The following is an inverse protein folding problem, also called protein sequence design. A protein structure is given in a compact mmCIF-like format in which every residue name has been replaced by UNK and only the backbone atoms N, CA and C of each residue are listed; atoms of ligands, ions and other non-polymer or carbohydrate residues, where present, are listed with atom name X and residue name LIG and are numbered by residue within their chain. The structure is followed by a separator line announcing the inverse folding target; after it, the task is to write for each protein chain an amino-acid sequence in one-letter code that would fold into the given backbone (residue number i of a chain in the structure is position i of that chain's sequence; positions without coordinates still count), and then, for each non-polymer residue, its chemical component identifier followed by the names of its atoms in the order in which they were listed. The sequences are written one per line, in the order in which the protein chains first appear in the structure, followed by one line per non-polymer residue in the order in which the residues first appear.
data_IF_986300431713
#
_entry.id   IF_986300431713
#
_cell.length_a   1.000
_cell.length_b   1.000
_cell.length_c   1.000
_cell.angle_alpha   90.00
_cell.angle_beta   90.00
_cell.angle_gamma   90.00
#
_symmetry.space_group_name_H-M   'P 1'
#
loop_
_entity.id
_entity.type
_entity.pdbx_description
1 polymer ?
#
# COMPACT_ATOMS: atom_id res chain seq x y z
N UNK A 1 -8.75 -7.62 26.19
CA UNK A 1 -8.48 -6.75 25.35
C UNK A 1 -8.13 -5.46 26.05
N UNK A 2 -6.72 -4.92 26.28
CA UNK A 2 -6.05 -4.25 26.69
C UNK A 2 -6.50 -2.42 26.12
N UNK A 3 -7.25 -1.72 26.48
CA UNK A 3 -7.40 -0.84 25.66
C UNK A 3 -6.07 0.09 26.35
N UNK A 4 -5.00 0.03 25.57
CA UNK A 4 -3.99 0.61 25.79
C UNK A 4 -4.17 2.74 25.71
N UNK A 5 -4.63 3.79 26.63
CA UNK A 5 -5.19 4.83 26.75
C UNK A 5 -3.82 5.48 26.64
N UNK A 6 -3.42 6.13 25.43
CA UNK A 6 -2.06 6.77 25.52
C UNK A 6 -2.25 8.27 26.00
N UNK A 7 -1.87 8.53 27.00
CA UNK A 7 -2.52 9.58 27.64
C UNK A 7 -1.22 10.81 27.14
N UNK A 8 -1.42 11.83 26.61
CA UNK A 8 -0.33 13.13 26.08
C UNK A 8 -0.44 14.32 27.22
N UNK A 9 0.89 14.46 27.95
CA UNK A 9 0.96 15.53 28.62
C UNK A 9 0.77 16.58 28.03
N UNK A 10 0.56 17.99 28.72
CA UNK A 10 0.58 18.95 29.03
C UNK A 10 1.98 19.93 28.06
N UNK A 11 3.09 19.29 28.20
CA UNK A 11 4.77 19.20 27.83
C UNK A 11 4.28 19.08 26.11
N UNK A 12 3.87 18.08 25.65
CA UNK A 12 3.62 17.22 24.54
C UNK A 12 2.04 17.80 23.72
N UNK A 13 1.08 18.56 24.23
CA UNK A 13 0.30 19.16 23.58
C UNK A 13 0.62 20.57 23.44
N UNK A 14 1.83 21.41 24.12
CA UNK A 14 2.02 22.86 23.81
C UNK A 14 2.74 22.24 23.01
N UNK A 15 3.95 21.25 22.59
CA UNK A 15 4.81 21.55 21.90
C UNK A 15 3.77 21.01 20.27
N UNK A 16 2.87 20.72 20.39
CA UNK A 16 1.79 20.34 19.06
C UNK A 16 1.61 21.70 18.55
N UNK A 17 1.16 22.71 19.62
CA UNK A 17 0.24 23.52 19.41
C UNK A 17 1.28 24.81 18.74
N UNK A 18 2.63 24.99 19.19
CA UNK A 18 3.71 25.88 18.76
C UNK A 18 4.46 25.10 17.77
N UNK A 19 4.12 23.98 16.88
CA UNK A 19 4.62 23.74 16.18
C UNK A 19 3.63 23.83 14.85
N UNK A 20 2.56 24.00 14.96
CA UNK A 20 1.06 24.66 13.94
C UNK A 20 1.32 26.17 14.17
N UNK A 21 1.59 26.33 15.37
CA UNK A 21 1.67 28.41 14.84
C UNK A 21 2.93 28.65 13.95
N UNK A 22 3.87 27.75 13.79
CA UNK A 22 5.34 28.01 13.65
C UNK A 22 4.94 27.30 11.57
N UNK A 23 3.53 26.70 11.63
CA UNK A 23 3.74 26.11 10.07
C UNK A 23 2.33 26.85 9.89
N UNK A 24 2.20 27.80 10.45
CA UNK A 24 0.90 28.92 10.06
C UNK A 24 1.98 29.88 9.66
N UNK A 25 2.94 30.66 10.38
CA UNK A 25 4.20 31.38 9.94
C UNK A 25 5.08 31.48 8.60
N UNK A 26 5.03 29.57 8.42
CA UNK A 26 5.44 29.06 6.95
C UNK A 26 4.65 29.27 6.31
N UNK A 27 3.29 29.22 5.80
CA UNK A 27 2.49 29.22 5.29
C UNK A 27 2.66 30.64 4.58
N UNK A 28 2.44 31.28 5.60
CA UNK A 28 2.39 33.25 5.63
C UNK A 28 3.41 33.76 4.30
N UNK A 29 4.63 33.19 5.13
CA UNK A 29 5.88 33.24 4.22
C UNK A 29 5.96 32.83 3.03
N UNK A 30 5.45 31.12 2.50
CA UNK A 30 5.00 31.14 0.87
C UNK A 30 4.00 31.91 0.34
N UNK A 31 3.19 32.61 0.91
CA UNK A 31 1.87 33.11 0.43
C UNK A 31 2.53 34.56 -0.20
N UNK A 32 3.62 35.21 0.72
CA UNK A 32 4.05 36.30 0.25
C UNK A 32 5.25 35.97 -0.87
N UNK A 33 5.50 35.04 -0.54
CA UNK A 33 6.20 34.95 -2.58
C UNK A 33 5.70 34.43 -3.39
N UNK A 34 4.25 33.95 -3.89
CA UNK A 34 3.64 33.72 -4.36
C UNK A 34 3.28 35.29 -5.83
N UNK A 35 3.67 34.85 -6.93
CA UNK A 35 3.69 33.94 -7.65
C UNK A 35 5.06 33.02 -8.20
N UNK A 36 6.27 33.88 -7.62
CA UNK A 36 7.33 33.39 -8.32
C UNK A 36 8.11 32.76 -7.65
N UNK A 37 7.81 32.16 -5.86
CA UNK A 37 8.37 31.19 -5.21
C UNK A 37 10.09 31.69 -4.77
N UNK A 38 10.85 32.92 -5.17
CA UNK A 38 11.54 33.39 -5.29
C UNK A 38 12.25 33.25 -3.41
N UNK A 39 12.87 33.01 -2.63
CA UNK A 39 12.94 33.18 -1.57
C UNK A 39 14.22 34.77 -1.80
N UNK A 40 13.93 35.80 -1.44
CA UNK A 40 15.39 36.71 -1.08
C UNK A 40 16.55 36.10 0.03
N UNK A 41 17.51 37.00 0.40
CA UNK A 41 18.57 36.39 1.65
C UNK A 41 17.96 36.40 3.07
N UNK A 42 17.24 37.40 3.16
CA UNK A 42 16.18 37.59 4.67
C UNK A 42 15.34 36.54 4.40
N UNK A 43 14.00 36.44 3.67
CA UNK A 43 13.77 35.48 3.71
C UNK A 43 14.11 33.65 4.13
N UNK A 44 14.68 33.90 3.00
CA UNK A 44 15.77 32.06 3.25
C UNK A 44 16.31 32.45 4.77
N UNK A 45 16.61 32.81 5.77
CA UNK A 45 17.25 33.23 6.64
C UNK A 45 16.01 32.81 7.62
N UNK A 46 14.93 33.48 7.42
CA UNK A 46 13.59 33.65 8.26
C UNK A 46 12.77 31.83 7.99
N UNK A 47 12.71 31.31 6.88
CA UNK A 47 12.74 30.09 6.58
C UNK A 47 13.52 29.33 7.31
N UNK A 48 14.70 29.15 7.13
CA UNK A 48 15.75 28.36 7.63
C UNK A 48 15.78 27.99 9.42
N UNK A 49 15.26 29.49 9.80
CA UNK A 49 15.08 29.51 11.15
C UNK A 49 13.80 28.85 11.51
N UNK A 50 12.86 28.90 10.97
CA UNK A 50 11.39 28.63 11.24
C UNK A 50 11.07 27.08 10.78
N UNK A 51 12.08 26.78 9.83
CA UNK A 51 12.16 25.22 9.82
C UNK A 51 12.99 24.25 10.92
N UNK A 52 14.13 24.96 10.93
CA UNK A 52 14.81 24.25 12.41
C UNK A 52 14.28 24.39 13.82
N UNK A 53 13.08 25.60 13.95
CA UNK A 53 12.44 25.52 15.09
C UNK A 53 11.15 24.42 15.11
N UNK A 54 10.76 24.54 14.47
CA UNK A 54 10.01 23.32 13.67
C UNK A 54 10.10 21.93 14.17
N UNK A 55 11.73 22.10 13.82
CA UNK A 55 11.69 20.24 13.91
C UNK A 55 12.57 20.25 15.17
N UNK A 56 13.30 21.05 15.66
CA UNK A 56 12.98 20.84 17.68
C UNK A 56 12.09 20.97 18.14
N UNK A 57 10.80 21.56 17.87
CA UNK A 57 9.36 21.35 18.63
C UNK A 57 8.90 19.95 18.35
N UNK A 58 9.08 19.11 17.41
CA UNK A 58 8.17 18.39 17.51
C UNK A 58 9.32 16.81 17.17
N UNK A 59 10.47 16.97 17.00
CA UNK A 59 11.56 15.58 17.66
C UNK A 59 11.64 15.23 18.84
N UNK A 60 11.29 15.79 19.79
CA UNK A 60 11.10 15.06 21.39
C UNK A 60 9.60 14.36 21.36
N UNK A 61 8.86 14.55 20.27
CA UNK A 61 6.84 13.75 20.28
C UNK A 61 7.91 12.48 19.56
N UNK A 62 8.58 12.81 18.23
CA UNK A 62 8.77 11.76 17.24
C UNK A 62 9.49 10.87 18.33
N UNK A 63 10.90 11.68 18.91
CA UNK A 63 11.26 10.23 19.78
C UNK A 63 10.82 9.58 20.46
N UNK A 64 9.78 10.26 21.03
CA UNK A 64 8.68 9.02 22.16
C UNK A 64 7.34 8.31 21.27
N UNK A 65 7.13 8.95 20.71
CA UNK A 65 6.28 7.90 19.90
C UNK A 65 6.33 7.21 18.30
N UNK A 66 7.38 7.70 17.81
CA UNK A 66 8.03 7.25 16.56
C UNK A 66 9.50 6.55 16.83
N UNK A 67 9.27 5.12 17.64
CA UNK A 67 10.81 4.95 17.71
C UNK A 67 11.66 5.07 16.54
N UNK A 68 12.89 5.77 17.12
CA UNK A 68 14.12 6.01 16.11
C UNK A 68 14.28 4.92 15.20
N UNK A 69 14.15 3.91 15.39
CA UNK A 69 14.36 2.21 14.72
C UNK A 69 13.56 1.59 13.55
N UNK A 70 12.47 3.08 13.55
CA UNK A 70 11.67 2.79 12.18
C UNK A 70 11.79 3.38 11.38
N UNK A 71 12.66 4.32 11.38
CA UNK A 71 13.25 5.00 9.51
C UNK A 71 14.39 3.97 9.45
N UNK A 72 14.95 3.55 9.78
CA UNK A 72 16.59 2.21 9.29
C UNK A 72 15.60 1.10 9.45
N UNK A 73 14.71 0.43 10.28
CA UNK A 73 14.24 -0.67 9.69
C UNK A 73 12.95 -0.62 8.28
N UNK A 74 12.18 0.30 8.48
CA UNK A 74 11.06 0.69 7.28
C UNK A 74 11.88 0.72 6.00
N UNK A 75 12.95 0.98 6.01
CA UNK A 75 14.01 1.52 5.27
C UNK A 75 14.23 0.05 4.21
N UNK A 76 14.95 -0.62 5.54
CA UNK A 76 15.55 -2.16 5.24
C UNK A 76 14.58 -2.73 4.62
N UNK A 77 13.43 -2.93 5.26
CA UNK A 77 12.07 -3.81 4.99
C UNK A 77 11.84 -3.23 3.70
N UNK A 78 11.72 -1.92 3.49
CA UNK A 78 11.38 -1.73 1.58
C UNK A 78 12.11 -1.72 0.39
N UNK A 79 13.68 -2.06 1.18
CA UNK A 79 14.68 -2.22 0.27
C UNK A 79 14.53 -3.90 -0.12
N UNK A 80 14.42 -4.57 1.08
CA UNK A 80 14.32 -6.35 1.07
C UNK A 80 12.83 -6.62 -0.11
N UNK A 81 11.98 -5.88 0.24
CA UNK A 81 10.69 -6.39 -0.67
C UNK A 81 10.94 -5.23 -1.79
N UNK A 82 11.32 -4.20 -2.18
CA UNK A 82 11.72 -3.95 -3.08
C UNK A 82 13.32 -4.86 -4.00
N UNK A 83 13.70 -5.49 -3.58
CA UNK A 83 15.11 -6.57 -4.13
C UNK A 83 14.33 -7.78 -4.79
N UNK A 84 13.29 -8.51 -3.61
CA UNK A 84 12.56 -9.40 -3.56
C UNK A 84 11.32 -9.84 -4.82
N UNK A 85 10.91 -8.12 -5.10
CA UNK A 85 10.24 -7.97 -6.66
C UNK A 85 10.70 -7.68 -7.57
N UNK A 86 12.00 -7.12 -7.21
CA UNK A 86 13.16 -7.63 -8.55
C UNK A 86 13.27 -8.99 -9.41
N UNK A 87 13.50 -10.20 -8.22
CA UNK A 87 13.99 -11.12 -8.38
C UNK A 87 12.78 -11.82 -9.22
N UNK A 88 10.82 -11.54 -8.45
CA UNK A 88 10.36 -11.34 -9.20
C UNK A 88 9.62 -11.49 -10.77
N UNK A 89 10.42 -9.86 -10.70
CA UNK A 89 10.08 -9.50 -12.27
C UNK A 89 11.18 -10.25 -13.62
N UNK A 90 12.30 -10.74 -13.05
CA UNK A 90 12.99 -11.44 -14.04
C UNK A 90 12.81 -13.27 -14.17
N UNK A 91 11.48 -13.76 -13.22
CA UNK A 91 11.41 -14.70 -12.81
C UNK A 91 10.44 -15.50 -13.69
N UNK A 92 9.75 -14.92 -14.99
CA UNK A 92 8.97 -15.23 -15.97
C UNK A 92 7.66 -15.86 -15.30
N UNK A 93 6.85 -15.10 -14.42
CA UNK A 93 5.78 -15.38 -13.36
C UNK A 93 4.84 -14.95 -13.83
N UNK A 94 3.44 -15.55 -13.36
CA UNK A 94 2.46 -14.18 -13.74
C UNK A 94 1.59 -14.42 -12.72
N UNK A 95 1.63 -12.91 -12.20
CA UNK A 95 1.08 -12.16 -10.95
C UNK A 95 -0.59 -11.93 -10.84
N UNK A 96 -1.06 -12.97 -9.81
CA UNK A 96 -2.49 -12.72 -9.25
C UNK A 96 -1.94 -11.49 -8.34
N UNK A 97 -3.56 -10.51 -8.58
CA UNK A 97 -3.59 -9.09 -7.60
C UNK A 97 -5.29 -9.14 -7.66
N UNK A 98 -5.86 -8.60 -6.19
CA UNK A 98 -6.82 -8.44 -6.30
C UNK A 98 -7.21 -7.24 -6.96
N UNK A 99 -6.70 -6.15 -6.64
CA UNK A 99 -7.12 -4.48 -6.95
C UNK A 99 -6.23 -4.04 -8.39
N UNK A 100 -7.43 -3.60 -9.03
CA UNK A 100 -7.21 -3.32 -10.74
C UNK A 100 -5.95 -1.74 -10.80
N UNK A 101 -6.40 -0.77 -9.75
CA UNK A 101 -5.44 -0.08 -9.71
C UNK A 101 -3.87 -0.27 -9.56
N UNK A 102 -3.68 -1.41 -8.80
CA UNK A 102 -2.31 -2.07 -8.48
C UNK A 102 -1.40 -2.48 -9.59
N UNK A 103 -2.67 -2.59 -11.13
CA UNK A 103 -1.90 -2.91 -12.17
C UNK A 103 -1.12 -1.83 -12.71
N UNK A 104 -1.55 -0.81 -12.62
CA UNK A 104 -1.16 0.32 -13.27
C UNK A 104 0.18 0.42 -12.14
N UNK A 105 0.89 0.20 -11.08
CA UNK A 105 2.06 0.36 -9.93
C UNK A 105 2.90 -0.73 -10.35
N UNK A 106 2.17 -1.64 -10.62
CA UNK A 106 3.29 -3.14 -11.11
C UNK A 106 3.87 -2.93 -12.58
N UNK A 107 3.31 -2.24 -13.22
CA UNK A 107 3.40 -2.18 -14.69
C UNK A 107 4.74 -0.74 -14.53
N UNK A 108 4.20 0.09 -13.84
CA UNK A 108 5.29 0.96 -13.85
C UNK A 108 6.58 0.32 -12.97
N UNK A 109 6.85 -0.11 -12.19
CA UNK A 109 7.59 -1.15 -11.67
C UNK A 109 8.56 -2.26 -12.57
N UNK A 110 8.10 -2.18 -13.53
CA UNK A 110 8.51 -3.38 -14.86
C UNK A 110 8.26 -4.69 -14.92
N UNK A 111 6.93 -4.98 -14.43
CA UNK A 111 6.07 -5.96 -14.86
C UNK A 111 5.81 -6.02 -15.98
N UNK A 112 5.65 -7.55 -16.67
CA UNK A 112 5.08 -7.71 -17.92
C UNK A 112 3.65 -7.29 -18.17
N UNK A 113 2.96 -6.77 -18.43
CA UNK A 113 1.28 -6.28 -17.99
C UNK A 113 0.59 -7.33 -18.56
N UNK A 114 1.05 -8.59 -19.39
CA UNK A 114 0.64 -9.39 -20.07
C UNK A 114 0.61 -10.63 -18.80
N UNK A 115 1.45 -10.43 -17.78
CA UNK A 115 1.62 -11.60 -16.68
C UNK A 115 0.35 -11.52 -15.77
N UNK A 116 0.10 -9.94 -15.88
CA UNK A 116 -0.59 -9.31 -14.67
C UNK A 116 -1.92 -10.10 -15.19
N UNK A 117 -2.63 -10.69 -13.91
CA UNK A 117 -4.24 -11.28 -13.63
C UNK A 117 -5.00 -10.56 -12.58
N UNK A 118 -5.76 -9.97 -12.72
CA UNK A 118 -6.55 -8.61 -11.79
C UNK A 118 -8.09 -9.31 -11.93
N UNK A 119 -8.12 -9.91 -10.08
CA UNK A 119 -9.49 -10.88 -10.14
C UNK A 119 -10.64 -9.66 -9.65
N UNK A 120 -10.10 -8.52 -9.35
CA UNK A 120 -11.20 -7.42 -8.81
C UNK A 120 -12.45 -7.64 -7.86
N UNK A 121 -11.57 -8.90 -6.72
CA UNK A 121 -12.52 -9.36 -5.88
C UNK A 121 -12.02 -10.77 -5.52
N UNK A 122 -13.10 -11.58 -4.96
CA UNK A 122 -12.67 -12.89 -4.54
C UNK A 122 -12.35 -13.77 -5.58
N UNK A 123 -11.79 -14.81 -5.46
CA UNK A 123 -11.92 -15.90 -6.72
C UNK A 123 -12.84 -17.03 -6.36
N UNK A 124 -13.95 -17.05 -5.55
CA UNK A 124 -14.99 -17.89 -5.36
C UNK A 124 -16.09 -17.05 -5.49
N UNK A 125 -17.12 -17.48 -6.11
CA UNK A 125 -17.94 -16.55 -6.66
C UNK A 125 -19.19 -16.20 -5.20
N UNK A 126 -18.98 -17.34 -4.18
CA UNK A 126 -19.94 -17.29 -2.90
C UNK A 126 -19.56 -16.35 -2.15
N UNK A 127 -18.09 -16.19 -2.25
CA UNK A 127 -17.86 -15.29 -1.31
C UNK A 127 -17.77 -13.62 -1.30
N UNK A 128 -18.58 -13.36 -2.74
CA UNK A 128 -18.54 -11.69 -3.24
C UNK A 128 -19.96 -11.38 -2.14
N UNK A 129 -20.64 -12.60 -1.68
CA UNK A 129 -21.71 -12.34 -0.40
C UNK A 129 -21.51 -12.07 1.31
N UNK A 130 -20.09 -12.63 0.89
CA UNK A 130 -19.46 -12.37 2.24
C UNK A 130 -19.04 -10.76 2.29
N UNK A 131 -18.44 -10.57 0.97
CA UNK A 131 -17.56 -8.87 0.86
C UNK A 131 -18.95 -7.97 1.10
N UNK A 132 -20.13 -8.17 -0.04
CA UNK A 132 -20.76 -7.49 0.22
C UNK A 132 -22.57 -8.56 0.19
N UNK A 133 -23.25 -8.35 0.58
CA UNK A 133 -24.57 -9.24 0.84
C UNK A 133 -25.64 -8.49 0.20
N UNK A 134 -25.76 -7.16 -0.49
CA UNK A 134 -26.45 -5.88 -0.93
C UNK A 134 -26.73 -5.98 -3.04
N UNK A 135 -25.16 -7.20 -2.89
CA UNK A 135 -25.39 -7.01 -4.33
C UNK A 135 -26.63 -7.70 -5.02
N UNK A 136 -26.92 -6.97 -6.20
CA UNK A 136 -27.94 -7.34 -7.12
C UNK A 136 -27.37 -8.38 -8.34
N UNK A 137 -29.20 -9.04 -8.68
CA UNK A 137 -29.23 -10.32 -9.11
C UNK A 137 -28.10 -9.81 -10.51
N UNK A 138 -28.05 -9.05 -11.16
CA UNK A 138 -27.60 -8.73 -12.59
C UNK A 138 -26.12 -8.70 -12.42
N UNK A 139 -25.90 -7.58 -11.53
CA UNK A 139 -24.50 -7.58 -10.92
C UNK A 139 -23.63 -9.09 -10.71
N UNK A 140 -24.24 -10.03 -9.36
CA UNK A 140 -23.91 -11.56 -9.51
C UNK A 140 -23.89 -12.06 -10.97
N UNK A 141 -24.72 -12.02 -11.70
CA UNK A 141 -24.70 -12.70 -13.07
C UNK A 141 -23.09 -12.44 -13.75
N UNK A 142 -22.90 -10.89 -13.74
CA UNK A 142 -21.35 -10.82 -14.15
C UNK A 142 -20.01 -11.04 -13.39
N UNK A 143 -20.34 -10.62 -12.09
CA UNK A 143 -19.31 -11.73 -10.75
C UNK A 143 -19.42 -12.56 -11.20
N UNK A 144 -20.61 -13.52 -11.37
CA UNK A 144 -20.25 -15.67 -11.75
C UNK A 144 -19.11 -15.60 -12.51
N UNK A 145 -19.47 -14.75 -14.11
CA UNK A 145 -18.87 -14.80 -15.27
C UNK A 145 -17.39 -14.53 -15.22
N UNK A 146 -17.22 -13.02 -14.79
CA UNK A 146 -15.65 -12.96 -14.32
C UNK A 146 -15.02 -13.92 -13.62
N UNK A 147 -15.42 -14.68 -12.23
CA UNK A 147 -14.80 -15.44 -11.50
C UNK A 147 -14.53 -16.79 -12.03
N UNK A 148 -15.53 -17.19 -13.24
CA UNK A 148 -15.17 -18.25 -14.15
C UNK A 148 -14.18 -17.86 -15.01
N UNK A 149 -14.22 -17.20 -15.62
CA UNK A 149 -12.79 -16.82 -16.36
C UNK A 149 -11.77 -16.57 -16.24
N UNK A 150 -11.74 -16.35 -14.74
CA UNK A 150 -10.47 -15.61 -14.05
C UNK A 150 -9.54 -17.12 -13.55
N UNK A 151 -10.57 -17.52 -13.47
CA UNK A 151 -10.27 -19.09 -12.86
C UNK A 151 -9.47 -20.01 -14.11
N UNK A 152 -10.60 -19.97 -15.04
CA UNK A 152 -10.09 -20.58 -16.19
C UNK A 152 -8.64 -20.04 -16.62
N UNK A 153 -8.37 -18.87 -16.73
CA UNK A 153 -7.32 -18.10 -17.35
C UNK A 153 -6.18 -19.02 -16.33
N UNK A 154 -6.34 -18.86 -14.90
CA UNK A 154 -5.68 -19.25 -13.89
C UNK A 154 -4.96 -21.14 -14.53
N UNK A 155 -6.08 -21.31 -14.34
CA UNK A 155 -6.46 -23.29 -14.89
C UNK A 155 -5.45 -23.08 -15.99
N UNK A 156 -5.35 -22.48 -16.84
CA UNK A 156 -4.16 -22.86 -18.33
C UNK A 156 -3.02 -22.56 -18.34
N UNK A 157 -2.82 -21.61 -17.41
CA UNK A 157 -1.53 -21.14 -16.84
C UNK A 157 -0.70 -21.65 -15.78
N UNK A 158 -1.48 -22.18 -14.94
CA UNK A 158 -1.27 -23.38 -14.57
C UNK A 158 -0.94 -24.97 -15.16
N UNK A 159 -1.70 -25.64 -16.25
CA UNK A 159 -1.48 -26.37 -16.86
C UNK A 159 -0.07 -25.92 -18.12
N UNK A 160 0.16 -24.86 -18.66
CA UNK A 160 1.30 -24.38 -19.38
C UNK A 160 2.59 -24.53 -18.25
N UNK A 161 2.57 -24.95 -16.90
CA UNK A 161 3.46 -24.96 -16.25
C UNK A 161 3.83 -23.82 -15.65
N UNK A 162 3.46 -22.82 -15.72
CA UNK A 162 3.95 -21.21 -15.50
C UNK A 162 4.13 -21.55 -13.74
N UNK A 163 4.50 -20.69 -13.33
CA UNK A 163 4.30 -19.91 -11.71
C UNK A 163 3.34 -19.45 -11.55
N UNK A 164 2.79 -19.14 -10.59
CA UNK A 164 1.43 -17.99 -10.45
C UNK A 164 1.96 -17.57 -9.03
N UNK A 165 1.86 -16.34 -8.77
CA UNK A 165 2.54 -15.44 -7.31
C UNK A 165 1.28 -14.53 -7.15
N UNK A 166 0.72 -14.86 -6.08
CA UNK A 166 -0.59 -13.74 -5.43
C UNK A 166 0.48 -12.77 -4.79
N UNK A 167 0.15 -11.90 -4.96
CA UNK A 167 0.82 -10.36 -4.32
C UNK A 167 -0.51 -9.75 -3.16
N UNK A 168 -0.65 -9.96 -2.03
CA UNK A 168 -1.30 -8.91 -1.23
C UNK A 168 -1.21 -8.24 0.18
N UNK A 169 -1.91 -7.73 0.34
CA UNK A 169 -1.59 -7.12 1.34
C UNK A 169 -2.12 -7.51 2.62
N UNK A 170 -2.03 -7.79 3.73
CA UNK A 170 -2.77 -8.45 4.65
C UNK A 170 -3.69 -8.03 5.83
N UNK A 171 -3.90 -6.68 5.74
CA UNK A 171 -4.80 -6.06 5.94
C UNK A 171 -6.12 -5.49 5.51
N UNK A 172 -6.15 -6.31 3.72
CA UNK A 172 -7.27 -6.14 2.83
C UNK A 172 -8.11 -7.13 3.06
N UNK A 173 -9.39 -6.88 3.43
CA UNK A 173 -10.34 -7.95 3.45
C UNK A 173 -10.58 -8.75 2.23
N UNK A 174 -10.26 -8.65 0.87
CA UNK A 174 -10.53 -9.45 -0.40
C UNK A 174 -9.12 -9.85 -0.61
N UNK A 175 -8.16 -9.45 -0.39
CA UNK A 175 -6.89 -10.23 0.15
C UNK A 175 -7.36 -11.38 0.93
N UNK A 176 -7.58 -11.54 2.12
CA UNK A 176 -7.28 -12.15 2.87
C UNK A 176 -8.33 -13.76 2.78
N UNK A 177 -9.73 -13.33 2.26
CA UNK A 177 -10.81 -13.52 1.60
C UNK A 177 -9.92 -14.79 0.58
N UNK A 178 -9.28 -14.40 -0.73
CA UNK A 178 -8.76 -15.27 -1.31
C UNK A 178 -7.60 -15.81 -0.87
N UNK A 179 -6.63 -15.20 0.12
CA UNK A 179 -6.03 -16.32 1.31
C UNK A 179 -6.68 -17.59 1.85
N UNK A 180 -7.87 -17.38 2.38
CA UNK A 180 -8.71 -18.31 3.05
C UNK A 180 -8.73 -19.73 1.87
N UNK A 181 -8.93 -19.11 0.72
CA UNK A 181 -9.59 -19.68 -0.42
C UNK A 181 -8.88 -20.88 -1.19
N UNK A 182 -7.25 -20.44 -0.62
CA UNK A 182 -6.44 -20.72 -1.65
C UNK A 182 -6.23 -22.40 -1.80
N UNK A 183 -6.48 -22.77 -1.16
CA UNK A 183 -6.76 -24.76 -1.03
C UNK A 183 -7.78 -25.01 -1.81
N UNK A 184 -9.01 -24.58 -1.78
CA UNK A 184 -9.77 -24.82 -2.86
C UNK A 184 -9.65 -24.17 -4.69
N UNK A 185 -9.20 -22.58 -4.27
CA UNK A 185 -8.47 -22.63 -5.60
C UNK A 185 -7.71 -23.81 -6.28
N UNK A 186 -6.64 -23.90 -5.29
CA UNK A 186 -5.37 -25.29 -5.69
C UNK A 186 -6.18 -26.05 -6.41
N UNK A 187 -7.10 -26.56 -5.79
CA UNK A 187 -7.94 -27.73 -6.49
C UNK A 187 -8.29 -27.60 -7.40
N UNK A 188 -9.30 -26.24 -7.78
CA UNK A 188 -9.48 -26.19 -8.93
C UNK A 188 -8.22 -26.26 -10.52
N UNK A 189 -7.37 -25.19 -9.72
CA UNK A 189 -6.42 -24.75 -11.16
C UNK A 189 -5.08 -26.25 -10.95
N UNK A 190 -5.31 -27.38 -9.93
CA UNK A 190 -3.93 -28.21 -10.18
C UNK A 190 -2.95 -27.88 -10.05
N UNK A 191 -2.61 -26.57 -9.47
CA UNK A 191 -1.01 -26.12 -8.67
C UNK A 191 -1.33 -25.08 -7.87
N UNK A 192 -0.50 -25.13 -6.91
CA UNK A 192 0.09 -23.67 -6.00
C UNK A 192 0.14 -22.32 -6.34
N UNK A 193 -0.62 -21.44 -5.42
CA UNK A 193 -0.03 -20.23 -6.05
C UNK A 193 0.77 -19.84 -4.68
N UNK A 194 1.96 -19.73 -5.14
CA UNK A 194 3.42 -18.82 -4.37
C UNK A 194 2.55 -17.38 -3.85
N UNK A 195 3.06 -17.08 -2.64
CA UNK A 195 2.73 -15.89 -1.72
C UNK A 195 3.89 -14.49 -1.74
N UNK A 196 3.24 -13.73 -1.66
CA UNK A 196 4.27 -12.38 -1.58
C UNK A 196 3.22 -11.21 -0.54
N UNK A 197 4.15 -11.06 0.32
CA UNK A 197 3.70 -9.60 0.87
C UNK A 197 4.39 -8.65 0.76
N UNK A 198 3.47 -7.59 0.47
CA UNK A 198 3.47 -6.06 0.86
C UNK A 198 2.48 -5.53 1.96
N UNK A 199 3.39 -4.39 2.21
CA UNK A 199 2.59 -3.90 3.52
C UNK A 199 1.42 -3.02 2.83
N UNK A 200 1.75 -2.65 1.51
CA UNK A 200 0.90 -1.51 1.45
C UNK A 200 1.90 -0.94 -0.60
N UNK A 201 0.39 -0.56 -1.16
CA UNK A 201 0.70 -0.38 -3.07
C UNK A 201 1.90 1.03 -3.06
N UNK A 202 1.49 1.62 -1.92
CA UNK A 202 1.96 3.25 -2.22
C UNK A 202 3.95 3.20 -1.91
N UNK A 203 4.47 1.92 -1.17
CA UNK A 203 5.80 1.56 -1.73
C UNK A 203 6.38 1.51 -2.55
N UNK A 204 5.49 0.92 -3.56
CA UNK A 204 6.38 1.06 -5.20
C UNK A 204 6.06 1.52 -5.77
N UNK A 205 5.31 3.18 -5.23
CA UNK A 205 5.00 4.23 -6.45
C UNK A 205 6.31 4.95 -6.03
N UNK A 206 7.13 4.81 -7.58
CA UNK A 206 8.53 6.04 -7.68
C UNK A 206 7.60 6.91 -8.32
#
# INVERSE_FOLDING_TARGET
MIRVILTINSQEVQAILDAIDILLEIKCLIRNIAPSYQLNATQLKLFDLLLNSLKNQIEPLFSKYIPSNLNGTIERKNNEILLKLKKLIESERYILISASHSKKILKNVGFNPLNIIVSGGPLIFKDYLKVNPNLSKKILQGIKRKTINTLNKLKNIAKAGSKITFIYIEKNETDQIILEELSEIKDIIGKGIDLFEIPNWKMLEV
#
